data_IF_051824916958
#
_entry.id   IF_051824916958
#
_cell.length_a   1.000
_cell.length_b   1.000
_cell.length_c   1.000
_cell.angle_alpha   90.00
_cell.angle_beta   90.00
_cell.angle_gamma   90.00
#
_symmetry.space_group_name_H-M   'P 1'
#
loop_
_entity.id
_entity.type
_entity.pdbx_description
1 polymer ?
#
# COMPACT_ATOMS: atom_id res chain seq x y z
N UNK A 1 8.16 -5.77 0.42
CA UNK A 1 8.49 -6.17 -0.90
C UNK A 1 7.08 -5.70 -1.88
N UNK A 2 6.70 -4.14 -2.65
CA UNK A 2 5.48 -3.77 -3.47
C UNK A 2 5.16 -4.87 -4.87
N UNK A 3 4.51 -5.61 -4.91
CA UNK A 3 4.46 -6.76 -5.48
C UNK A 3 4.26 -5.62 -7.03
N UNK A 4 5.56 -5.28 -7.87
CA UNK A 4 5.76 -4.46 -9.01
C UNK A 4 5.17 -5.47 -10.23
N UNK A 5 4.79 -6.50 -10.00
CA UNK A 5 4.68 -7.34 -11.29
C UNK A 5 2.69 -7.19 -11.47
N UNK A 6 1.95 -6.68 -10.65
CA UNK A 6 0.97 -6.32 -10.49
C UNK A 6 0.46 -4.97 -11.58
N UNK A 7 1.03 -3.91 -11.45
CA UNK A 7 0.80 -2.69 -12.08
C UNK A 7 1.28 -2.68 -13.28
N UNK A 8 2.39 -3.13 -13.44
CA UNK A 8 3.33 -2.95 -14.80
C UNK A 8 2.38 -3.80 -15.97
N UNK A 9 1.64 -4.69 -16.18
CA UNK A 9 0.46 -5.08 -16.96
C UNK A 9 -0.59 -4.19 -17.25
N UNK A 10 -1.32 -3.99 -16.01
CA UNK A 10 -2.28 -3.24 -15.88
C UNK A 10 -2.23 -1.58 -16.81
N UNK A 11 -0.74 -1.16 -16.11
CA UNK A 11 -0.45 0.15 -16.59
C UNK A 11 -0.18 0.01 -18.43
N UNK A 12 0.59 -0.94 -18.37
CA UNK A 12 0.92 -0.99 -20.19
C UNK A 12 0.03 -0.80 -21.07
N UNK A 13 -1.52 -2.05 -20.74
CA UNK A 13 -2.66 -2.05 -21.19
C UNK A 13 -3.47 -0.58 -21.69
N UNK A 14 -3.23 0.27 -21.06
CA UNK A 14 -3.88 1.78 -20.67
C UNK A 14 -3.11 2.73 -21.50
N UNK A 15 -1.99 2.57 -21.58
CA UNK A 15 -1.14 3.43 -22.52
C UNK A 15 -0.74 3.58 -24.21
N UNK A 16 -2.18 3.03 -24.33
CA UNK A 16 -2.39 3.69 -26.03
C UNK A 16 -3.04 4.50 -26.02
N UNK A 17 -2.42 5.66 -25.45
CA UNK A 17 -3.11 7.16 -25.45
C UNK A 17 -4.04 7.27 -24.75
N UNK A 18 -4.48 6.55 -23.60
CA UNK A 18 -5.52 6.52 -22.38
C UNK A 18 -4.68 7.52 -21.30
N UNK A 19 -6.13 8.10 -20.20
CA UNK A 19 -5.49 8.66 -18.94
C UNK A 19 -5.81 7.56 -18.25
N UNK A 20 -4.97 7.58 -17.29
CA UNK A 20 -5.14 6.08 -16.05
C UNK A 20 -4.77 7.10 -14.48
N UNK A 21 -5.99 7.01 -14.30
CA UNK A 21 -6.47 7.85 -12.85
C UNK A 21 -6.10 6.14 -11.44
N UNK A 22 -5.51 6.25 -11.12
CA UNK A 22 -5.01 5.60 -9.57
C UNK A 22 -4.88 6.23 -7.95
N UNK A 23 -6.19 5.56 -7.31
CA UNK A 23 -6.52 5.58 -6.41
C UNK A 23 -5.88 4.55 -4.95
N UNK A 24 -5.17 4.86 -3.95
CA UNK A 24 -4.39 3.96 -3.39
C UNK A 24 -4.38 3.98 -2.43
N UNK A 25 -4.88 3.28 -1.18
CA UNK A 25 -4.49 3.72 0.34
C UNK A 25 -2.83 3.72 0.68
N UNK A 26 -2.83 5.16 0.80
CA UNK A 26 -1.32 5.63 1.21
C UNK A 26 -1.18 5.74 2.13
N UNK A 27 0.03 6.14 2.42
CA UNK A 27 0.52 6.66 4.16
C UNK A 27 1.24 8.20 3.99
N UNK A 28 1.41 8.90 4.89
CA UNK A 28 1.62 10.52 5.46
C UNK A 28 3.23 9.72 5.16
N UNK A 29 3.45 9.21 6.54
CA UNK A 29 5.02 8.88 6.77
C UNK A 29 5.91 8.33 5.93
N UNK A 30 6.90 8.87 5.45
CA UNK A 30 7.77 7.72 5.04
C UNK A 30 8.45 6.95 5.81
N UNK A 31 8.45 6.98 7.28
CA UNK A 31 9.03 5.55 8.25
C UNK A 31 7.63 4.66 8.14
N UNK A 32 7.51 3.41 7.68
CA UNK A 32 6.25 2.65 7.18
C UNK A 32 5.84 2.04 8.41
N UNK A 33 6.62 2.17 9.43
CA UNK A 33 6.53 1.56 10.94
C UNK A 33 5.94 2.94 12.04
N UNK A 34 5.54 4.08 11.60
CA UNK A 34 5.01 5.10 12.19
C UNK A 34 3.40 5.07 12.87
N UNK A 35 3.65 4.93 14.16
CA UNK A 35 1.94 4.92 14.86
C UNK A 35 0.78 5.81 14.11
N UNK A 36 1.42 6.89 13.51
CA UNK A 36 0.45 7.55 12.37
C UNK A 36 0.08 7.08 11.31
N UNK A 37 0.40 5.69 10.73
CA UNK A 37 -0.38 4.86 9.98
C UNK A 37 -1.44 4.35 10.87
N UNK A 38 -2.94 4.64 10.40
CA UNK A 38 -4.00 4.26 11.28
C UNK A 38 -4.61 2.91 10.32
N UNK A 39 -4.11 1.94 10.60
CA UNK A 39 -3.79 0.34 9.36
C UNK A 39 -4.80 -0.48 10.64
N UNK A 40 -5.77 -1.18 10.36
CA UNK A 40 -5.93 -2.05 11.16
C UNK A 40 -5.19 -3.32 11.46
N UNK A 41 -4.18 -3.15 11.21
CA UNK A 41 -3.12 -4.46 11.36
C UNK A 41 -3.23 -4.61 12.97
N UNK A 42 -3.28 -3.53 13.15
CA UNK A 42 -2.38 -3.59 14.69
C UNK A 42 -3.93 -4.01 15.41
N UNK A 43 -5.09 -3.75 15.35
CA UNK A 43 -6.19 -4.55 15.95
C UNK A 43 -6.09 -6.06 15.71
N UNK A 44 -6.14 -6.54 14.15
CA UNK A 44 -5.74 -7.50 13.77
C UNK A 44 -4.75 -8.40 14.91
N UNK A 45 -3.57 -7.79 14.60
CA UNK A 45 -2.76 -8.31 15.55
C UNK A 45 -3.06 -8.62 16.28
N UNK A 46 -4.05 -8.04 17.61
CA UNK A 46 -3.93 -8.22 18.71
C UNK A 46 -5.18 -8.95 18.95
N UNK A 47 -5.73 -9.42 18.13
CA UNK A 47 -6.97 -10.15 17.69
C UNK A 47 -6.57 -11.77 17.66
N UNK A 48 -4.96 -11.51 16.69
CA UNK A 48 -4.80 -12.88 16.51
C UNK A 48 -4.04 -13.36 17.55
N UNK A 49 -3.13 -12.30 18.24
CA UNK A 49 -2.35 -12.91 19.53
C UNK A 49 -3.20 -13.32 20.66
N UNK A 50 -4.31 -13.05 21.04
CA UNK A 50 -5.34 -13.42 21.70
C UNK A 50 -5.74 -14.94 21.58
N UNK A 51 -5.84 -15.42 20.10
CA UNK A 51 -6.25 -16.52 19.69
C UNK A 51 -5.20 -17.71 19.49
N UNK A 52 -3.68 -16.94 19.37
CA UNK A 52 -2.80 -17.91 19.97
C UNK A 52 -2.61 -18.51 21.24
N UNK A 53 -2.92 -17.48 22.16
CA UNK A 53 -2.51 -17.23 23.89
C UNK A 53 -3.88 -18.49 24.20
N UNK A 54 -4.66 -18.76 23.46
CA UNK A 54 -5.67 -19.61 24.19
C UNK A 54 -5.28 -20.92 23.27
N UNK A 55 -4.07 -21.15 22.55
CA UNK A 55 -3.85 -22.49 21.73
C UNK A 55 -4.41 -22.72 20.79
N UNK A 56 -5.92 -21.76 20.04
CA UNK A 56 -6.42 -21.80 18.66
C UNK A 56 -5.74 -21.76 17.73
N UNK A 57 -4.37 -20.84 18.18
CA UNK A 57 -3.96 -20.82 16.19
C UNK A 57 -2.10 -21.09 16.79
N UNK A 58 -1.71 -22.02 16.06
CA UNK A 58 -0.18 -22.13 16.26
C UNK A 58 0.89 -20.97 16.02
N UNK A 59 1.64 -20.38 16.77
CA UNK A 59 2.27 -19.43 16.64
C UNK A 59 3.40 -19.21 15.97
N UNK A 60 3.88 -20.25 14.85
CA UNK A 60 4.67 -20.49 13.89
C UNK A 60 3.89 -20.24 12.69
N UNK A 61 2.73 -20.59 12.63
CA UNK A 61 1.61 -20.20 11.63
C UNK A 61 1.17 -18.55 11.52
N UNK A 62 1.48 -17.82 12.65
CA UNK A 62 1.43 -16.55 12.67
C UNK A 62 3.07 -15.83 12.35
N UNK A 63 3.80 -16.05 12.73
CA UNK A 63 5.10 -15.70 12.65
C UNK A 63 5.46 -15.89 11.03
N UNK A 64 4.83 -16.92 10.56
CA UNK A 64 5.47 -17.17 8.39
C UNK A 64 3.88 -16.61 7.99
N UNK A 65 3.04 -15.94 8.60
CA UNK A 65 2.03 -14.71 8.32
C UNK A 65 2.43 -13.43 7.73
N UNK A 66 2.57 -13.29 6.09
CA UNK A 66 2.44 -11.91 5.99
C UNK A 66 1.38 -11.59 4.97
N UNK A 67 0.85 -10.68 5.64
CA UNK A 67 -0.05 -10.16 5.05
C UNK A 67 -0.18 -8.99 3.70
N UNK A 68 -0.03 -9.62 2.41
CA UNK A 68 -0.81 -9.18 0.92
C UNK A 68 -0.74 -7.98 1.11
N UNK A 69 -0.87 -6.61 2.05
CA UNK A 69 -1.21 -5.29 2.03
C UNK A 69 0.07 -4.80 2.10
N UNK A 70 0.02 -3.43 1.26
CA UNK A 70 1.14 -2.47 1.69
C UNK A 70 0.61 -1.13 1.40
N UNK A 71 0.88 -0.04 2.48
CA UNK A 71 0.50 1.16 2.08
C UNK A 71 1.66 1.90 1.64
N UNK A 72 1.90 2.29 0.44
CA UNK A 72 3.03 3.26 0.15
C UNK A 72 3.02 4.63 0.47
N UNK A 73 4.04 5.38 0.80
CA UNK A 73 4.15 6.42 1.05
C UNK A 73 4.21 7.26 -0.22
N UNK A 74 3.96 9.02 -0.54
CA UNK A 74 3.73 9.57 -1.32
C UNK A 74 5.58 9.47 -2.91
N UNK A 75 6.50 9.51 -1.35
CA UNK A 75 7.64 9.16 -2.47
C UNK A 75 7.71 7.78 -3.16
N UNK A 76 7.65 6.81 -2.22
CA UNK A 76 7.69 5.34 -2.80
C UNK A 76 6.49 5.55 -3.99
N UNK A 77 5.16 6.21 -4.27
CA UNK A 77 4.80 6.63 -5.35
C UNK A 77 5.62 6.85 -6.70
N UNK A 78 6.14 8.10 -6.04
CA UNK A 78 6.40 8.86 -7.38
C UNK A 78 7.54 8.38 -7.93
N UNK A 79 8.66 7.21 -7.09
CA UNK A 79 9.83 6.62 -7.36
C UNK A 79 9.23 5.66 -7.99
N UNK A 80 8.48 4.78 -7.74
CA UNK A 80 7.69 4.29 -8.97
C UNK A 80 7.17 4.42 -9.97
N UNK A 81 6.46 5.24 -10.15
CA UNK A 81 6.21 6.18 -11.74
C UNK A 81 7.19 6.60 -12.11
N UNK A 82 7.98 7.33 -12.13
CA UNK A 82 9.25 8.03 -12.34
C UNK A 82 10.32 6.58 -12.51
N UNK A 83 10.39 5.50 -12.04
CA UNK A 83 11.20 3.88 -12.20
C UNK A 83 10.09 3.96 -13.78
N UNK A 84 8.96 3.65 -13.71
CA UNK A 84 8.18 2.73 -14.56
C UNK A 84 7.52 3.50 -15.55
N UNK A 85 8.05 5.32 -15.88
CA UNK A 85 6.64 5.92 -17.08
C UNK A 85 7.42 6.87 -16.97
N UNK A 86 7.67 7.59 -18.12
CA UNK A 86 7.68 8.58 -19.19
C UNK A 86 6.33 9.14 -18.89
N UNK A 87 5.85 9.84 -18.12
CA UNK A 87 4.35 10.38 -17.73
C UNK A 87 4.40 11.46 -17.05
N UNK A 88 4.27 12.98 -17.49
CA UNK A 88 3.61 13.93 -16.98
C UNK A 88 2.96 13.79 -15.60
N UNK A 89 3.20 14.21 -14.53
CA UNK A 89 2.08 14.61 -13.27
C UNK A 89 1.38 15.39 -13.44
N UNK A 90 -0.05 15.27 -13.21
CA UNK A 90 -1.02 16.77 -12.81
C UNK A 90 -1.98 16.40 -11.81
N UNK A 91 -1.53 17.58 -10.67
CA UNK A 91 -2.74 16.94 -9.66
C UNK A 91 -3.92 17.91 -10.38
N UNK A 92 -5.04 17.14 -9.78
CA UNK A 92 -6.65 17.59 -9.90
C UNK A 92 -6.95 18.63 -8.86
N UNK A 93 -7.13 19.83 -8.66
CA UNK A 93 -7.41 20.44 -8.07
C UNK A 93 -8.73 20.53 -7.52
N UNK A 94 -8.81 20.13 -5.75
CA UNK A 94 -9.83 20.14 -5.48
C UNK A 94 -10.35 19.39 -4.52
N UNK A 95 -9.12 18.49 -4.49
CA UNK A 95 -9.42 17.11 -3.30
C UNK A 95 -8.08 17.15 -2.07
N UNK A 96 -8.83 18.76 -1.43
CA UNK A 96 -8.10 19.12 -0.18
C UNK A 96 -8.64 18.46 0.88
N UNK A 97 -8.21 17.37 1.71
CA UNK A 97 -8.55 16.87 2.79
C UNK A 97 -8.40 14.91 2.52
N UNK A 98 -8.38 14.65 1.27
CA UNK A 98 -8.18 12.71 0.77
C UNK A 98 -7.44 12.83 -0.38
N UNK A 99 -6.19 12.66 -0.02
CA UNK A 99 -5.17 12.21 -1.11
C UNK A 99 -4.27 13.35 -1.01
N UNK A 100 -3.80 13.92 0.24
CA UNK A 100 -2.00 14.20 0.05
C UNK A 100 -1.68 13.61 1.83
#
# INVERSE_FOLDING_TARGET
MVPTGSLSHVLRRVLNGGLVVLVLHGRLSTDPTSEDNYTPWELFAEAISHLVSKGLIDEERLDSFDVPYYTPSQEEVKEMIDKHGRTHERAAPGYSQAAF
#
